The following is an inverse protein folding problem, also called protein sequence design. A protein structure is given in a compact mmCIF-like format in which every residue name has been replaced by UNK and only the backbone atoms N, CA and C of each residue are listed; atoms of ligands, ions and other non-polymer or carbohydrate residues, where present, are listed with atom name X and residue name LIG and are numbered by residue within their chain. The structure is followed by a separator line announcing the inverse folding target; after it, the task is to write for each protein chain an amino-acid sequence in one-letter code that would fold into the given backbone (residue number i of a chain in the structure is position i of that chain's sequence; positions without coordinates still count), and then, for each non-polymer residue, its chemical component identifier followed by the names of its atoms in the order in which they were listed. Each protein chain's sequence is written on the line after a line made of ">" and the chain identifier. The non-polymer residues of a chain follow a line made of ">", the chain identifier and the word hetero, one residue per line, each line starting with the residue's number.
data_IF_935981319996
#
_entry.id   IF_935981319996
#
_cell.length_a   1.000
_cell.length_b   1.000
_cell.length_c   1.000
_cell.angle_alpha   90.00
_cell.angle_beta   90.00
_cell.angle_gamma   90.00
#
_symmetry.space_group_name_H-M   'P 1'
#
loop_
_entity.id
_entity.type
_entity.pdbx_description
1 polymer ?
#
# COMPACT_ATOMS: atom_id res chain seq x y z
N UNK A 1 -2.46 50.38 -49.67
CA UNK A 1 -3.88 51.24 -48.91
C UNK A 1 -4.33 49.66 -48.48
N UNK A 2 -3.89 48.89 -47.28
CA UNK A 2 -3.12 49.00 -45.79
C UNK A 2 -4.52 50.36 -45.24
N UNK A 3 -4.68 49.39 -44.06
CA UNK A 3 -5.46 49.83 -42.89
C UNK A 3 -4.85 49.06 -41.76
N UNK A 4 -3.75 49.19 -41.45
CA UNK A 4 -3.17 48.57 -40.13
C UNK A 4 -4.00 49.32 -39.23
N UNK A 5 -4.70 48.53 -38.53
CA UNK A 5 -5.83 48.68 -37.20
C UNK A 5 -4.18 48.32 -36.61
N UNK A 6 -3.81 49.16 -35.36
CA UNK A 6 -2.93 48.55 -34.59
C UNK A 6 -3.31 49.29 -33.31
N UNK A 7 -4.16 48.46 -32.66
CA UNK A 7 -4.97 48.80 -31.18
C UNK A 7 -4.37 48.79 -30.41
N UNK A 8 -3.06 49.89 -29.77
CA UNK A 8 -2.27 49.90 -28.74
C UNK A 8 -3.16 49.91 -27.65
N UNK A 9 -2.70 48.12 -27.00
CA UNK A 9 -2.59 47.95 -25.68
C UNK A 9 -2.96 48.89 -24.35
N UNK A 10 -3.28 49.60 -23.84
CA UNK A 10 -2.56 50.56 -22.76
C UNK A 10 -2.56 49.77 -21.37
N UNK A 11 -0.56 50.06 -21.33
CA UNK A 11 -0.17 49.68 -20.20
C UNK A 11 -0.07 50.19 -18.61
N UNK A 12 -1.52 49.92 -17.88
CA UNK A 12 -1.61 50.34 -16.77
C UNK A 12 -3.29 49.86 -16.26
N UNK A 13 -3.64 48.73 -16.51
CA UNK A 13 -4.92 47.97 -15.97
C UNK A 13 -4.59 47.27 -14.49
N UNK A 14 -4.61 48.14 -13.66
CA UNK A 14 -4.35 47.53 -12.23
C UNK A 14 -5.14 46.37 -11.95
N UNK A 15 -4.25 45.65 -12.16
CA UNK A 15 -4.74 43.84 -11.80
C UNK A 15 -5.66 43.73 -10.47
N UNK A 16 -6.97 43.74 -10.62
CA UNK A 16 -8.04 43.56 -9.57
C UNK A 16 -7.86 42.61 -8.36
N UNK A 17 -7.47 43.37 -7.41
CA UNK A 17 -7.25 42.34 -6.53
C UNK A 17 -7.89 41.31 -5.78
N UNK A 18 -9.30 41.10 -6.48
CA UNK A 18 -10.07 40.14 -6.38
C UNK A 18 -9.79 39.13 -7.44
N UNK A 19 -9.33 39.37 -8.93
CA UNK A 19 -8.61 38.62 -9.89
C UNK A 19 -7.46 37.52 -9.19
N UNK A 20 -6.33 38.46 -8.34
CA UNK A 20 -5.32 38.23 -8.14
C UNK A 20 -5.57 36.49 -6.85
N UNK A 21 -6.55 37.26 -5.89
CA UNK A 21 -7.25 35.85 -4.68
C UNK A 21 -7.82 35.26 -5.27
N UNK A 22 -8.84 35.30 -6.29
CA UNK A 22 -9.52 34.09 -7.26
C UNK A 22 -8.27 33.51 -7.62
N UNK A 23 -6.86 33.88 -8.52
CA UNK A 23 -5.67 32.78 -9.58
C UNK A 23 -4.65 31.82 -8.02
N UNK A 24 -4.84 32.82 -6.75
CA UNK A 24 -4.05 31.98 -6.05
C UNK A 24 -4.80 30.64 -5.17
N UNK A 25 -5.95 30.81 -5.05
CA UNK A 25 -7.00 30.24 -4.36
C UNK A 25 -6.90 28.83 -5.82
N UNK A 26 -7.03 29.36 -6.77
CA UNK A 26 -6.87 28.35 -7.44
C UNK A 26 -5.65 27.36 -7.82
N UNK A 27 -4.64 28.18 -7.42
CA UNK A 27 -2.86 27.33 -7.63
C UNK A 27 -3.25 26.46 -6.33
N UNK A 28 -3.71 26.92 -5.10
CA UNK A 28 -3.77 25.95 -3.91
C UNK A 28 -4.62 24.73 -3.97
N UNK A 29 -6.06 24.85 -5.12
CA UNK A 29 -6.57 23.79 -5.32
C UNK A 29 -5.75 23.04 -5.97
N UNK A 30 -5.07 23.39 -6.89
CA UNK A 30 -4.65 22.85 -7.92
C UNK A 30 -3.48 22.08 -7.40
N UNK A 31 -2.61 22.39 -6.66
CA UNK A 31 -1.87 21.74 -5.95
C UNK A 31 -2.54 20.77 -4.62
N UNK A 32 -3.49 20.79 -4.35
CA UNK A 32 -3.98 19.92 -2.95
C UNK A 32 -4.38 18.81 -4.00
N UNK A 33 -5.07 19.27 -5.07
CA UNK A 33 -5.77 17.78 -6.37
C UNK A 33 -4.37 16.77 -7.13
N UNK A 34 -3.26 17.77 -6.80
CA UNK A 34 -2.02 17.04 -7.69
C UNK A 34 -1.78 16.16 -6.39
N UNK A 35 -1.27 16.08 -4.97
CA UNK A 35 -1.07 15.87 -3.92
C UNK A 35 -1.78 14.77 -3.96
N UNK A 36 -3.40 14.93 -3.75
CA UNK A 36 -4.67 13.63 -3.45
C UNK A 36 -4.15 12.87 -4.45
N UNK A 37 -4.03 13.18 -5.84
CA UNK A 37 -3.59 12.08 -7.09
C UNK A 37 -2.29 11.27 -6.55
N UNK A 38 -1.39 12.35 -6.48
CA UNK A 38 0.13 11.39 -6.08
C UNK A 38 0.23 10.32 -4.56
N UNK A 39 -0.41 10.93 -3.58
CA UNK A 39 -0.69 10.05 -2.77
C UNK A 39 -1.13 8.66 -3.18
N UNK A 40 -2.82 8.59 -3.78
CA UNK A 40 -3.56 7.29 -4.29
C UNK A 40 -2.61 6.56 -5.06
N UNK A 41 -1.65 7.08 -6.16
CA UNK A 41 -0.51 6.34 -7.09
C UNK A 41 -0.14 5.68 -5.95
N UNK A 42 0.90 6.30 -5.08
CA UNK A 42 1.69 5.74 -3.83
C UNK A 42 0.74 4.67 -3.32
N UNK A 43 -0.58 4.65 -2.65
CA UNK A 43 -1.08 3.26 -2.40
C UNK A 43 -1.15 2.42 -3.18
N UNK A 44 -1.70 2.97 -4.70
CA UNK A 44 -1.83 1.41 -5.78
C UNK A 44 0.01 0.69 -5.99
N UNK A 45 0.42 1.99 -6.06
CA UNK A 45 2.06 1.00 -5.97
C UNK A 45 2.30 0.19 -5.08
N UNK A 46 2.02 0.73 -3.55
CA UNK A 46 2.25 -0.27 -2.35
C UNK A 46 1.43 -1.55 -2.40
N UNK A 47 0.20 -1.14 -3.05
CA UNK A 47 -0.40 -2.82 -3.22
C UNK A 47 0.40 -3.59 -3.88
N UNK A 48 0.64 -3.13 -5.05
CA UNK A 48 1.00 -4.01 -6.19
C UNK A 48 2.02 -4.47 -6.00
N UNK A 49 3.09 -3.78 -5.03
CA UNK A 49 4.54 -4.40 -4.74
C UNK A 49 4.08 -5.43 -3.64
N UNK A 50 2.93 -5.53 -2.32
CA UNK A 50 2.47 -6.29 -1.40
C UNK A 50 2.05 -7.85 -2.33
N UNK A 51 1.35 -7.64 -3.44
CA UNK A 51 0.90 -9.18 -4.03
C UNK A 51 2.13 -9.62 -4.78
N UNK A 52 3.05 -8.66 -5.24
CA UNK A 52 4.36 -9.08 -5.85
C UNK A 52 4.89 -9.99 -4.84
N UNK A 53 5.32 -9.72 -3.74
CA UNK A 53 6.27 -9.67 -2.72
C UNK A 53 5.52 -11.00 -1.80
N UNK A 54 4.31 -11.18 -1.41
CA UNK A 54 3.37 -12.26 -0.86
C UNK A 54 3.76 -13.51 -2.10
N UNK A 55 3.09 -13.51 -3.66
CA UNK A 55 3.43 -14.11 -4.42
C UNK A 55 4.91 -14.66 -4.32
N UNK A 56 5.94 -13.83 -4.49
CA UNK A 56 7.35 -14.64 -4.60
C UNK A 56 7.77 -15.13 -3.32
N UNK A 57 7.51 -14.63 -2.42
CA UNK A 57 7.27 -15.59 -0.92
C UNK A 57 6.87 -17.13 -1.01
N UNK A 58 5.38 -17.08 -1.21
CA UNK A 58 4.69 -18.53 -1.49
C UNK A 58 5.94 -19.24 -2.57
N UNK A 59 5.85 -18.56 -3.93
CA UNK A 59 6.38 -19.57 -4.80
C UNK A 59 8.40 -19.97 -3.93
N UNK A 60 8.63 -19.33 -3.60
CA UNK A 60 9.94 -19.62 -2.63
C UNK A 60 10.01 -20.65 -1.68
N UNK A 61 8.60 -20.16 -0.81
CA UNK A 61 8.41 -21.68 0.06
C UNK A 61 8.09 -23.21 -0.53
N UNK A 62 7.27 -22.67 -1.74
CA UNK A 62 7.02 -23.93 -2.31
C UNK A 62 8.36 -24.33 -3.31
N UNK A 63 8.81 -24.22 -3.94
CA UNK A 63 10.22 -24.06 -4.30
C UNK A 63 11.17 -25.01 -3.32
N UNK A 64 11.06 -24.85 -2.42
CA UNK A 64 12.23 -25.51 -1.39
C UNK A 64 11.76 -26.23 -0.78
N UNK A 65 10.24 -26.66 -0.73
CA UNK A 65 9.61 -27.79 -0.49
C UNK A 65 9.88 -28.85 -1.37
N UNK A 66 9.54 -28.44 -2.61
CA UNK A 66 9.09 -29.32 -3.97
C UNK A 66 10.69 -29.88 -4.11
N UNK A 67 12.08 -29.33 -3.83
CA UNK A 67 13.41 -29.54 -4.03
C UNK A 67 13.00 -30.86 -3.04
N UNK A 68 12.73 -30.71 -1.09
CA UNK A 68 13.18 -31.35 -0.40
C UNK A 68 12.67 -32.58 -0.57
N UNK A 69 11.05 -32.48 -1.17
CA UNK A 69 10.85 -34.00 -1.31
C UNK A 69 10.77 -35.01 -2.88
N UNK A 70 11.70 -34.07 -3.33
CA UNK A 70 12.51 -34.83 -4.91
C UNK A 70 13.90 -35.28 -4.33
N UNK A 71 14.77 -34.68 -3.26
CA UNK A 71 16.27 -35.34 -3.12
C UNK A 71 16.05 -36.45 -2.82
N UNK A 72 17.24 -36.88 -3.04
CA UNK A 72 18.05 -38.23 -2.79
C UNK A 72 18.04 -38.58 -1.11
N UNK A 73 17.73 -39.95 -0.93
CA UNK A 73 17.58 -40.35 0.57
C UNK A 73 18.72 -40.58 1.21
N UNK A 74 20.33 -40.32 0.59
CA UNK A 74 21.36 -40.02 1.04
C UNK A 74 21.82 -38.61 1.13
N UNK A 75 21.10 -37.70 1.52
CA UNK A 75 21.68 -36.20 1.57
C UNK A 75 21.87 -36.17 2.73
N UNK A 76 23.01 -35.45 3.19
CA UNK A 76 23.40 -35.10 4.51
C UNK A 76 22.56 -34.31 5.18
N UNK A 77 22.14 -35.27 6.97
CA UNK A 77 21.09 -35.10 7.66
C UNK A 77 21.08 -33.44 8.23
N UNK A 78 22.27 -32.77 8.15
CA UNK A 78 22.02 -31.54 8.73
C UNK A 78 22.31 -30.60 7.53
N UNK A 79 22.11 -31.16 6.51
CA UNK A 79 22.04 -29.56 5.40
C UNK A 79 20.10 -29.91 4.81
N UNK A 80 19.93 -30.95 5.29
CA UNK A 80 18.52 -31.16 5.25
C UNK A 80 17.56 -30.92 6.13
N UNK A 81 18.14 -30.56 7.69
CA UNK A 81 17.50 -30.09 8.41
C UNK A 81 17.82 -28.53 8.31
N UNK A 82 18.57 -28.12 7.89
CA UNK A 82 19.07 -26.36 7.80
C UNK A 82 17.86 -25.88 6.49
N UNK A 83 17.40 -27.21 5.69
CA UNK A 83 17.05 -26.56 4.14
C UNK A 83 15.46 -26.88 4.95
N UNK A 84 14.89 -27.75 6.09
CA UNK A 84 13.48 -27.43 6.52
C UNK A 84 13.35 -26.24 7.24
N UNK A 85 14.04 -25.29 7.81
CA UNK A 85 14.25 -24.30 8.28
C UNK A 85 14.25 -22.85 7.30
N UNK A 86 14.52 -23.24 6.02
CA UNK A 86 14.52 -21.70 5.03
C UNK A 86 13.27 -21.24 5.41
N UNK A 87 11.77 -22.19 5.12
CA UNK A 87 10.74 -21.66 4.60
C UNK A 87 10.30 -21.12 6.10
N UNK A 88 10.77 -21.48 7.29
CA UNK A 88 10.12 -20.54 8.59
C UNK A 88 10.84 -19.30 8.25
N UNK A 89 12.23 -19.09 8.00
CA UNK A 89 12.56 -17.78 7.75
C UNK A 89 12.22 -17.12 6.71
N UNK A 90 11.58 -17.26 5.56
CA UNK A 90 11.16 -16.67 4.53
C UNK A 90 9.97 -16.74 4.97
N UNK A 91 9.07 -17.18 5.68
CA UNK A 91 7.65 -16.83 6.22
C UNK A 91 7.48 -15.53 7.29
N UNK A 92 8.51 -15.29 7.96
CA UNK A 92 8.77 -14.31 8.52
C UNK A 92 9.08 -13.28 8.20
N UNK A 93 10.76 -13.16 7.59
CA UNK A 93 11.00 -12.65 6.56
C UNK A 93 9.79 -11.60 6.00
N UNK A 94 8.81 -12.53 5.26
CA UNK A 94 7.32 -12.38 4.42
C UNK A 94 6.33 -10.85 5.06
N UNK A 95 6.19 -11.91 6.48
CA UNK A 95 5.12 -11.27 7.19
C UNK A 95 5.71 -9.92 7.49
N UNK A 96 7.18 -9.76 8.00
CA UNK A 96 7.52 -7.93 8.26
C UNK A 96 7.85 -7.44 7.39
N UNK A 97 8.02 -8.10 6.06
CA UNK A 97 7.57 -7.08 5.37
C UNK A 97 6.13 -6.49 4.61
N UNK A 98 5.21 -7.65 4.80
CA UNK A 98 3.84 -7.16 4.71
C UNK A 98 3.59 -6.25 5.45
N UNK A 99 4.05 -6.48 7.02
CA UNK A 99 4.11 -5.41 8.03
C UNK A 99 4.29 -3.76 8.06
N UNK A 100 5.65 -3.94 7.48
CA UNK A 100 5.89 -2.64 6.78
C UNK A 100 5.31 -1.73 5.81
N UNK A 101 4.74 -2.55 5.29
CA UNK A 101 4.17 -1.93 4.02
C UNK A 101 2.38 -1.68 4.48
N UNK A 102 2.11 -2.49 5.56
CA UNK A 102 0.87 -2.01 6.01
C UNK A 102 0.71 -0.84 6.48
N UNK A 103 1.95 -0.84 7.26
CA UNK A 103 2.01 0.53 8.30
C UNK A 103 2.36 1.41 7.68
N UNK A 104 3.24 1.69 6.42
CA UNK A 104 2.93 2.97 5.44
C UNK A 104 1.57 3.27 4.65
N UNK A 105 0.69 1.86 4.19
CA UNK A 105 -0.43 2.58 3.81
C UNK A 105 -0.92 3.09 5.10
N UNK A 106 -1.08 2.61 5.68
CA UNK A 106 -2.20 3.32 7.42
C UNK A 106 -1.89 4.94 7.47
N UNK A 107 -0.59 4.46 7.40
CA UNK A 107 0.16 6.27 7.57
C UNK A 107 -0.61 7.29 6.28
N UNK A 108 -0.33 6.78 4.98
CA UNK A 108 -0.22 7.37 3.85
C UNK A 108 -2.37 7.75 3.95
N UNK A 109 -3.14 6.71 4.33
CA UNK A 109 -5.10 6.82 4.71
C UNK A 109 -4.77 7.75 5.43
N UNK A 110 -4.06 7.84 6.99
CA UNK A 110 -4.55 9.28 8.19
C UNK A 110 -3.94 10.44 7.39
N UNK A 111 -2.86 10.80 6.49
CA UNK A 111 -2.56 11.89 5.84
C UNK A 111 -3.92 12.28 4.67
N UNK A 112 -4.55 11.20 4.35
CA UNK A 112 -5.34 11.55 3.08
C UNK A 112 -6.60 11.81 3.48
N UNK A 113 -7.10 11.51 5.10
CA UNK A 113 -8.44 11.94 6.06
C UNK A 113 -7.47 13.19 6.17
N UNK A 114 -6.77 13.71 6.57
CA UNK A 114 -6.49 14.68 7.08
C UNK A 114 -6.55 15.82 6.12
N UNK A 115 -6.53 15.31 4.79
CA UNK A 115 -6.27 16.27 4.01
C UNK A 115 -7.63 16.42 3.44
N UNK A 116 -8.57 15.92 3.44
CA UNK A 116 -9.17 15.46 3.39
C UNK A 116 -11.05 16.68 4.55
N UNK A 117 -10.19 16.69 5.45
CA UNK A 117 -11.08 17.36 6.53
C UNK A 117 -10.55 19.09 6.24
N UNK A 118 -9.33 18.82 5.86
CA UNK A 118 -9.05 20.31 5.57
C UNK A 118 -10.15 20.94 4.29
N UNK A 119 -9.88 20.19 3.27
CA UNK A 119 -10.92 20.95 1.95
C UNK A 119 -12.27 21.07 2.06
N UNK A 120 -12.40 20.45 2.66
CA UNK A 120 -14.57 19.69 2.78
C UNK A 120 -14.56 20.03 3.76
N UNK A 121 -15.35 21.06 3.96
CA UNK A 121 -16.13 22.04 5.25
C UNK A 121 -17.33 21.32 5.22
N UNK A 122 -17.99 20.99 3.96
CA UNK A 122 -19.33 20.26 3.96
C UNK A 122 -18.80 18.63 3.43
N UNK A 123 -18.58 17.90 4.53
CA UNK A 123 -19.19 16.25 4.66
C UNK A 123 -19.00 15.19 3.35
N UNK A 124 -18.80 15.79 2.04
CA UNK A 124 -19.10 14.97 1.08
C UNK A 124 -17.76 14.18 1.07
N UNK A 125 -17.13 13.65 1.43
CA UNK A 125 -15.93 12.91 1.13
C UNK A 125 -15.65 11.94 1.49
N UNK A 126 -14.87 10.53 0.82
CA UNK A 126 -14.83 9.08 0.51
C UNK A 126 -14.32 8.90 1.38
N UNK A 127 -13.08 9.12 2.11
CA UNK A 127 -12.72 9.39 4.04
C UNK A 127 -14.03 9.06 4.53
N UNK A 128 -14.61 10.05 4.87
CA UNK A 128 -15.87 10.44 5.53
C UNK A 128 -17.02 9.62 5.71
N UNK A 129 -17.12 8.99 4.06
CA UNK A 129 -18.15 8.16 4.07
C UNK A 129 -17.59 6.47 4.83
N UNK A 130 -15.95 6.30 4.28
CA UNK A 130 -15.58 5.08 4.87
C UNK A 130 -15.51 5.30 6.45
N UNK A 131 -15.42 6.04 7.12
CA UNK A 131 -15.45 6.24 8.64
C UNK A 131 -16.56 6.02 8.99
N UNK A 132 -17.63 6.75 8.24
CA UNK A 132 -19.14 6.27 8.82
C UNK A 132 -19.39 4.58 8.66
N UNK A 133 -18.81 4.23 7.35
CA UNK A 133 -19.40 2.80 7.73
C UNK A 133 -18.38 2.07 7.93
N UNK A 134 -17.45 2.48 8.62
CA UNK A 134 -16.42 1.44 9.70
C UNK A 134 -16.94 1.94 10.63
N UNK A 135 -17.98 2.59 11.01
CA UNK A 135 -18.41 3.28 12.60
C UNK A 135 -20.07 2.11 12.67
N UNK A 136 -20.43 2.48 11.47
CA UNK A 136 -21.49 1.45 11.12
C UNK A 136 -21.54 -0.01 11.69
N UNK A 137 -20.54 -0.60 10.19
CA UNK A 137 -20.23 -1.65 11.02
C UNK A 137 -18.64 -2.14 11.25
N UNK A 138 -18.32 -2.00 12.31
CA UNK A 138 -17.23 -1.92 13.30
C UNK A 138 -16.63 -3.82 13.02
N UNK A 139 -17.41 -4.71 12.96
CA UNK A 139 -17.11 -6.10 13.07
C UNK A 139 -16.08 -6.30 11.31
N UNK A 140 -16.96 -5.56 10.26
CA UNK A 140 -16.26 -6.15 9.08
C UNK A 140 -14.98 -5.50 8.87
N UNK A 141 -14.48 -4.44 8.91
CA UNK A 141 -13.78 -3.82 8.82
C UNK A 141 -12.26 -4.19 9.39
N UNK A 142 -12.66 -5.06 10.58
CA UNK A 142 -11.71 -5.89 11.41
C UNK A 142 -11.34 -6.91 10.83
N UNK A 143 -12.47 -7.59 9.93
CA UNK A 143 -12.03 -9.09 9.87
C UNK A 143 -11.09 -8.56 8.48
N UNK A 144 -11.47 -8.01 7.62
CA UNK A 144 -10.38 -7.96 6.73
C UNK A 144 -8.59 -7.44 6.62
N UNK A 145 -8.85 -7.09 7.74
CA UNK A 145 -7.04 -6.85 8.26
C UNK A 145 -6.72 -8.13 8.95
N UNK A 146 -7.79 -8.80 9.57
CA UNK A 146 -7.22 -10.17 10.42
C UNK A 146 -7.06 -11.33 9.67
N UNK A 147 -7.31 -11.21 8.84
CA UNK A 147 -7.49 -12.51 8.03
C UNK A 147 -6.12 -12.70 7.36
N UNK A 148 -5.53 -11.61 6.84
CA UNK A 148 -4.04 -11.78 6.60
C UNK A 148 -3.23 -11.95 7.40
N UNK A 149 -3.62 -11.43 8.44
CA UNK A 149 -2.41 -11.86 10.03
C UNK A 149 -2.55 -13.44 10.19
N UNK A 150 -4.22 -14.06 10.08
CA UNK A 150 -4.30 -15.05 10.26
C UNK A 150 -3.48 -16.04 9.33
N UNK A 151 -3.56 -16.00 8.12
CA UNK A 151 -3.06 -16.54 7.29
C UNK A 151 -1.26 -16.65 7.29
N UNK A 152 -1.16 -15.29 7.33
CA UNK A 152 0.97 -15.47 7.96
C UNK A 152 0.65 -16.29 9.17
N UNK A 153 0.40 -15.97 10.20
CA UNK A 153 -0.16 -17.06 11.07
C UNK A 153 0.20 -18.55 11.41
N UNK A 154 -0.80 -19.22 10.46
CA UNK A 154 -0.82 -20.39 9.45
C UNK A 154 0.13 -20.71 8.91
N UNK A 155 0.25 -20.00 7.48
CA UNK A 155 1.89 -20.66 7.13
C UNK A 155 3.33 -20.46 8.17
N UNK A 156 3.08 -19.91 9.19
CA UNK A 156 4.55 -19.73 10.04
C UNK A 156 4.20 -21.02 10.33
N UNK A 157 3.09 -21.53 11.36
CA UNK A 157 2.76 -22.46 12.18
C UNK A 157 2.92 -23.97 11.40
N UNK A 158 2.30 -23.85 10.08
CA UNK A 158 2.64 -25.18 9.23
C UNK A 158 4.12 -25.15 8.71
N UNK A 159 5.04 -24.04 8.48
CA UNK A 159 6.05 -24.23 8.01
C UNK A 159 7.09 -24.50 9.47
N UNK A 160 7.04 -24.11 10.58
CA UNK A 160 7.56 -24.50 12.10
C UNK A 160 6.94 -26.33 12.06
N UNK A 161 5.74 -26.44 11.78
CA UNK A 161 4.80 -27.97 11.92
C UNK A 161 5.86 -28.61 11.06
N UNK A 162 6.29 -28.79 10.04
CA UNK A 162 7.19 -29.14 8.80
C UNK A 162 8.64 -29.42 9.47
N UNK A 163 9.16 -28.58 10.03
CA UNK A 163 10.51 -28.41 10.62
C UNK A 163 10.70 -29.41 11.56
N UNK A 164 9.67 -29.60 12.32
CA UNK A 164 9.68 -30.12 13.81
C UNK A 164 9.24 -31.81 13.36
N UNK A 165 8.21 -31.88 12.79
CA UNK A 165 7.59 -33.12 12.44
C UNK A 165 8.66 -34.37 11.27
N UNK A 166 8.84 -33.45 10.34
CA UNK A 166 9.39 -34.01 8.74
C UNK A 166 10.77 -35.05 9.43
N UNK A 167 11.92 -34.43 10.14
CA UNK A 167 13.16 -34.90 10.55
C UNK A 167 12.72 -36.02 11.18
N UNK A 168 11.80 -37.02 11.86
CA UNK A 168 11.51 -37.99 12.51
C UNK A 168 11.01 -39.35 11.78
N UNK A 169 10.29 -38.51 10.35
CA UNK A 169 10.23 -39.65 9.85
C UNK A 169 10.86 -39.94 8.79
#
# INVERSE_FOLDING_TARGET
>A
MTNDDETLKKPGQKADAGDLKVSIDSLGDGFLIAEYNAMRREIELQISERRKAENTIFFSIAAVYAWVLTRDKNFDPLLFRASLVLPVVLACLGFLRWAGIQMRTMTIGEYLSDLEKRLSSNSIGWETYLSSHRKKYPIRGRFEGWSEVVVWCLIICATVATAIFLPRI
#
